data_IF_422501590961
#
_entry.id   IF_422501590961
#
_cell.length_a   1.000
_cell.length_b   1.000
_cell.length_c   1.000
_cell.angle_alpha   90.00
_cell.angle_beta   90.00
_cell.angle_gamma   90.00
#
_symmetry.space_group_name_H-M   'P 1'
#
loop_
_entity.id
_entity.type
_entity.pdbx_description
1 polymer ?
#
# COMPACT_ATOMS: atom_id res chain seq x y z
N UNK A 1 12.15 -6.96 7.12
CA UNK A 1 13.40 -6.30 7.01
C UNK A 1 13.55 -4.74 7.35
N UNK A 2 13.65 -4.54 8.71
CA UNK A 2 13.77 -2.86 9.12
C UNK A 2 15.29 -2.80 8.09
N UNK A 3 14.87 -1.26 7.74
CA UNK A 3 16.18 -0.82 7.16
C UNK A 3 16.82 0.31 7.94
N UNK A 4 17.73 0.81 7.77
CA UNK A 4 18.42 1.76 8.46
C UNK A 4 19.58 2.88 7.61
N UNK A 5 18.92 4.23 7.82
CA UNK A 5 19.38 5.52 6.94
C UNK A 5 19.87 6.65 8.18
N UNK A 6 21.07 6.83 7.92
CA UNK A 6 21.46 7.79 8.29
C UNK A 6 21.39 9.05 7.31
N UNK A 7 20.95 10.29 7.63
CA UNK A 7 20.83 11.19 7.13
C UNK A 7 21.54 12.79 7.39
N UNK A 8 21.93 12.85 6.67
CA UNK A 8 22.95 14.58 7.19
C UNK A 8 21.81 15.63 7.25
N UNK A 9 22.60 16.59 8.32
CA UNK A 9 21.98 17.96 7.63
C UNK A 9 21.58 18.40 6.40
N UNK A 10 20.59 19.10 6.43
CA UNK A 10 20.20 19.70 5.19
C UNK A 10 19.61 18.94 4.08
N UNK A 11 20.26 17.31 4.01
CA UNK A 11 19.89 16.46 3.07
C UNK A 11 18.79 15.27 3.07
N UNK A 12 18.34 15.01 1.75
CA UNK A 12 17.19 13.93 1.98
C UNK A 12 17.19 12.46 1.00
N UNK A 13 16.42 11.52 2.06
CA UNK A 13 16.59 10.03 1.33
C UNK A 13 15.92 9.80 0.58
N UNK A 14 15.97 9.20 -0.38
CA UNK A 14 14.57 9.01 -0.92
C UNK A 14 14.54 7.16 -1.29
N UNK A 15 12.72 6.77 -0.59
CA UNK A 15 12.74 5.57 -0.31
C UNK A 15 11.63 5.32 -1.58
N UNK A 16 12.30 4.41 -2.86
CA UNK A 16 11.26 3.80 -3.41
C UNK A 16 10.10 2.79 -3.36
N UNK A 17 8.82 3.11 -3.96
CA UNK A 17 7.63 2.11 -3.91
C UNK A 17 7.39 1.96 -5.07
N UNK A 18 6.64 1.15 -5.36
CA UNK A 18 5.94 0.31 -6.43
C UNK A 18 4.29 1.03 -6.53
N UNK A 19 3.80 0.70 -7.97
CA UNK A 19 2.33 0.35 -8.15
C UNK A 19 1.64 -0.25 -8.37
N UNK A 20 0.75 0.17 -7.92
CA UNK A 20 -0.31 -0.97 -8.11
C UNK A 20 -0.64 -1.63 -6.79
N UNK A 21 -0.12 -1.11 -6.02
CA UNK A 21 -0.15 -1.58 -4.24
C UNK A 21 -0.28 -0.67 -3.33
N UNK A 22 -0.79 -1.16 -2.24
CA UNK A 22 -0.86 -0.59 -0.61
C UNK A 22 0.24 -0.19 -0.68
N UNK A 23 0.86 0.62 -0.25
CA UNK A 23 1.70 0.97 0.46
C UNK A 23 1.64 1.17 1.82
N UNK A 24 2.34 0.59 2.76
CA UNK A 24 2.70 0.42 3.89
C UNK A 24 4.15 1.10 4.34
N UNK A 25 4.32 2.29 4.69
CA UNK A 25 5.76 3.05 5.25
C UNK A 25 5.71 2.67 7.03
N UNK A 26 6.35 2.43 7.34
CA UNK A 26 6.52 2.45 8.62
C UNK A 26 8.27 3.00 9.20
N UNK A 27 8.47 3.82 9.69
CA UNK A 27 9.52 4.59 10.54
C UNK A 27 9.60 5.36 11.65
N UNK A 28 10.93 5.38 12.46
CA UNK A 28 11.32 5.88 13.43
C UNK A 28 12.82 6.53 13.18
N UNK A 29 12.87 7.78 14.38
CA UNK A 29 13.53 8.73 13.98
C UNK A 29 14.37 8.81 15.07
N UNK A 30 15.86 9.32 15.21
CA UNK A 30 16.51 9.70 16.16
C UNK A 30 15.81 11.30 16.67
N UNK A 31 16.42 11.93 14.84
CA UNK A 31 15.85 13.38 15.44
C UNK A 31 14.62 13.58 14.34
N UNK A 32 13.72 14.69 14.51
CA UNK A 32 12.87 14.83 13.96
C UNK A 32 12.80 14.84 12.17
N UNK A 33 12.18 14.16 11.76
CA UNK A 33 12.48 14.42 10.02
C UNK A 33 10.57 14.51 9.28
N UNK A 34 11.07 14.91 8.26
CA UNK A 34 9.74 15.29 7.45
C UNK A 34 9.90 14.00 6.14
N UNK A 35 8.73 13.65 5.90
CA UNK A 35 8.31 12.79 4.91
C UNK A 35 7.61 13.19 4.28
N UNK A 36 7.78 13.27 2.31
CA UNK A 36 7.20 13.48 1.43
C UNK A 36 6.74 12.35 0.22
N UNK A 37 5.77 13.18 -0.48
CA UNK A 37 5.67 11.59 -1.73
C UNK A 37 4.61 10.57 -1.73
N UNK A 38 3.75 10.99 -0.84
CA UNK A 38 2.61 9.80 -0.26
C UNK A 38 1.42 10.95 -1.12
N UNK A 39 0.16 10.44 -1.03
CA UNK A 39 -0.88 11.20 -1.55
C UNK A 39 -1.20 11.75 -0.67
N UNK A 40 -2.16 12.71 -0.60
CA UNK A 40 -3.24 13.60 0.25
C UNK A 40 -4.63 12.77 1.08
N UNK A 41 -4.56 11.64 0.53
CA UNK A 41 -5.37 10.53 1.14
C UNK A 41 -4.59 9.57 1.76
N UNK A 42 -3.41 9.58 1.98
CA UNK A 42 -2.57 8.82 2.93
C UNK A 42 -3.44 9.01 4.21
N UNK A 43 -3.31 7.88 4.89
CA UNK A 43 -3.90 7.43 6.33
C UNK A 43 -2.21 7.92 7.10
N UNK A 44 -2.39 8.17 8.23
CA UNK A 44 -1.34 8.68 9.31
C UNK A 44 -1.62 8.75 10.45
N UNK A 45 -0.89 7.47 11.08
CA UNK A 45 -0.60 7.00 12.41
C UNK A 45 0.54 7.72 12.89
N UNK A 46 0.58 8.24 14.33
CA UNK A 46 1.82 8.16 15.32
C UNK A 46 1.48 8.07 16.28
N UNK A 47 2.36 6.89 17.29
CA UNK A 47 1.99 6.74 18.42
C UNK A 47 3.40 7.02 19.30
N UNK A 48 4.02 8.42 18.55
CA UNK A 48 5.51 8.98 19.14
C UNK A 48 6.28 8.29 19.30
N UNK A 49 6.29 7.19 19.15
CA UNK A 49 7.70 6.23 18.61
C UNK A 49 7.58 5.57 17.75
N UNK A 50 6.52 5.29 16.69
CA UNK A 50 6.69 4.74 15.81
C UNK A 50 5.57 5.73 14.67
N UNK A 51 5.80 5.80 13.54
CA UNK A 51 4.91 6.53 12.86
C UNK A 51 4.83 5.72 11.04
N UNK A 52 3.71 5.63 10.92
CA UNK A 52 3.26 4.42 10.18
C UNK A 52 2.52 5.44 8.73
N UNK A 53 2.38 5.41 7.82
CA UNK A 53 2.45 6.25 6.04
C UNK A 53 1.78 5.19 5.56
N UNK A 54 0.33 4.32 5.76
CA UNK A 54 -0.26 3.76 4.52
C UNK A 54 -1.27 4.69 3.74
N UNK A 55 -1.11 3.88 2.36
CA UNK A 55 -1.68 4.77 0.75
C UNK A 55 -1.76 3.63 -0.29
N UNK A 56 -2.87 3.44 -1.08
CA UNK A 56 -2.56 3.02 -2.03
C UNK A 56 -2.32 3.60 -3.33
N UNK A 57 -1.38 3.18 -3.99
CA UNK A 57 -0.51 4.37 -5.18
C UNK A 57 -0.87 3.39 -6.43
N UNK A 58 -1.52 3.94 -7.62
CA UNK A 58 -1.49 3.14 -8.85
C UNK A 58 -0.29 3.15 -9.86
N UNK A 59 0.77 4.24 -9.08
CA UNK A 59 1.77 4.36 -10.51
C UNK A 59 2.65 3.77 -9.28
N UNK A 60 4.04 3.73 -9.78
CA UNK A 60 5.70 3.78 -9.04
C UNK A 60 5.83 5.48 -8.45
N UNK A 61 6.43 5.40 -7.40
CA UNK A 61 6.95 6.89 -6.74
C UNK A 61 7.81 6.45 -5.54
N UNK A 62 8.10 7.81 -5.23
CA UNK A 62 9.46 7.87 -3.98
C UNK A 62 8.64 8.63 -3.23
N UNK A 63 9.01 8.17 -1.46
CA UNK A 63 9.01 8.63 -0.72
C UNK A 63 10.21 9.55 -0.17
N UNK A 64 9.97 11.41 0.08
CA UNK A 64 11.42 11.42 0.47
C UNK A 64 11.26 12.10 1.60
N UNK A 65 12.30 11.43 2.41
CA UNK A 65 12.64 11.82 3.90
C UNK A 65 13.63 12.58 3.83
N UNK A 66 13.34 14.08 4.41
CA UNK A 66 13.90 14.93 4.62
C UNK A 66 14.50 15.86 6.08
N UNK A 67 15.84 15.39 6.20
CA UNK A 67 16.41 16.51 7.40
C UNK A 67 16.34 17.68 7.47
N UNK A 68 15.58 18.67 7.74
CA UNK A 68 16.04 19.98 7.82
C UNK A 68 16.60 20.86 9.07
N UNK A 69 17.11 19.41 10.12
CA UNK A 69 17.76 20.20 11.04
C UNK A 69 19.18 20.30 10.73
N UNK A 70 20.25 20.73 11.40
CA UNK A 70 21.07 21.10 11.40
C UNK A 70 22.35 20.23 12.36
N UNK A 71 21.78 18.99 12.45
CA UNK A 71 21.90 17.51 13.26
C UNK A 71 21.85 16.30 12.63
N UNK A 72 22.37 15.49 12.31
CA UNK A 72 22.23 14.35 11.21
C UNK A 72 20.84 13.37 12.52
N UNK A 73 20.22 12.96 11.25
CA UNK A 73 19.19 11.84 11.92
C UNK A 73 19.36 10.44 11.46
N UNK A 74 19.10 9.31 12.41
CA UNK A 74 19.18 8.11 12.02
C UNK A 74 17.72 7.44 11.58
N UNK A 75 17.42 7.28 10.33
CA UNK A 75 15.99 6.55 10.58
C UNK A 75 16.16 5.66 10.41
N UNK A 76 15.08 4.47 11.27
CA UNK A 76 14.84 3.30 10.78
C UNK A 76 13.18 2.71 10.23
N UNK A 77 13.38 2.51 8.95
CA UNK A 77 12.29 2.53 8.21
C UNK A 77 12.01 0.95 7.46
N UNK A 78 10.86 0.39 7.51
CA UNK A 78 10.20 -0.62 6.54
C UNK A 78 9.31 -0.48 5.97
N UNK A 79 9.16 -0.65 4.35
CA UNK A 79 8.32 -0.73 3.61
C UNK A 79 7.81 -2.14 3.25
N UNK A 80 6.02 -1.76 3.03
CA UNK A 80 5.28 -3.19 2.83
C UNK A 80 4.60 -2.86 1.96
N UNK A 81 4.64 -3.93 0.26
CA UNK A 81 3.93 -3.59 -0.48
C UNK A 81 2.73 -4.80 -1.10
N UNK A 82 1.69 -4.53 -0.73
CA UNK A 82 0.69 -5.53 -0.56
C UNK A 82 -0.04 -5.08 -2.45
N UNK A 83 0.28 -6.29 -3.49
CA UNK A 83 -0.38 -6.19 -4.47
C UNK A 83 -1.48 -6.38 -4.94
N UNK A 84 -2.68 -5.47 -5.12
CA UNK A 84 -3.94 -5.71 -5.64
C UNK A 84 -4.36 -7.09 -6.20
N UNK A 85 -3.09 -7.47 -6.38
CA UNK A 85 -3.94 -9.55 -6.85
C UNK A 85 -4.78 -10.22 -6.21
N UNK A 86 -4.90 -9.37 -4.44
CA UNK A 86 -6.13 -10.27 -4.07
C UNK A 86 -7.34 -9.48 -4.31
N UNK A 87 -7.38 -8.56 -5.44
CA UNK A 87 -8.39 -8.62 -5.84
C UNK A 87 -9.51 -9.68 -6.91
N UNK A 88 -8.37 -10.09 -7.39
CA UNK A 88 -8.68 -11.19 -8.37
C UNK A 88 -9.57 -12.09 -7.00
N UNK A 89 -9.14 -12.54 -5.92
CA UNK A 89 -9.83 -13.81 -5.08
C UNK A 89 -11.24 -12.87 -4.64
N UNK A 90 -11.69 -11.54 -5.00
CA UNK A 90 -12.46 -10.93 -4.63
C UNK A 90 -13.67 -10.81 -6.20
N UNK A 91 -13.26 -10.42 -6.82
CA UNK A 91 -13.87 -10.70 -8.72
C UNK A 91 -14.71 -11.91 -8.24
N UNK A 92 -13.28 -13.47 -8.26
CA UNK A 92 -13.80 -14.42 -8.24
C UNK A 92 -15.08 -15.10 -7.18
N UNK A 93 -14.56 -14.24 -5.88
CA UNK A 93 -16.12 -14.53 -5.10
C UNK A 93 -17.30 -14.36 -5.60
N UNK A 94 -17.57 -13.31 -6.78
CA UNK A 94 -19.02 -12.36 -7.03
C UNK A 94 -19.38 -12.72 -8.38
N UNK A 95 -18.23 -13.82 -9.07
CA UNK A 95 -18.28 -14.15 -10.42
C UNK A 95 -18.89 -15.52 -10.35
N UNK A 96 -18.40 -16.30 -9.20
CA UNK A 96 -19.01 -17.62 -9.01
C UNK A 96 -20.24 -18.18 -8.79
N UNK A 97 -21.16 -17.23 -7.59
CA UNK A 97 -22.49 -17.46 -7.70
C UNK A 97 -23.16 -16.99 -9.33
N UNK A 98 -22.73 -15.79 -9.49
CA UNK A 98 -23.60 -15.69 -11.06
C UNK A 98 -23.72 -16.92 -11.96
N UNK A 99 -21.96 -17.24 -11.89
CA UNK A 99 -21.73 -18.37 -13.08
C UNK A 99 -22.88 -19.56 -12.46
N UNK A 100 -22.96 -19.98 -11.11
CA UNK A 100 -23.80 -20.62 -11.04
C UNK A 100 -25.37 -21.09 -10.53
N UNK A 101 -26.03 -20.15 -10.42
CA UNK A 101 -27.32 -19.01 -10.96
C UNK A 101 -27.49 -19.43 -12.67
N UNK A 102 -26.67 -18.88 -13.05
CA UNK A 102 -27.00 -19.09 -14.52
C UNK A 102 -27.15 -20.16 -15.12
N UNK A 103 -26.30 -21.31 -14.91
CA UNK A 103 -25.84 -23.02 -14.58
C UNK A 103 -26.83 -23.15 -14.29
N UNK A 104 -27.69 -23.43 -13.09
CA UNK A 104 -29.11 -23.96 -13.20
C UNK A 104 -30.33 -23.22 -13.64
N UNK A 105 -30.32 -21.86 -14.18
CA UNK A 105 -31.62 -21.34 -15.29
C UNK A 105 -31.50 -22.20 -16.76
N UNK A 106 -30.25 -22.20 -17.37
CA UNK A 106 -29.75 -23.15 -18.43
C UNK A 106 -30.14 -24.24 -18.12
N UNK A 107 -30.05 -24.98 -16.90
CA UNK A 107 -30.33 -26.01 -17.28
C UNK A 107 -31.94 -26.57 -17.04
N UNK A 108 -32.77 -25.78 -16.05
CA UNK A 108 -34.18 -25.46 -15.88
C UNK A 108 -34.48 -25.16 -17.09
N UNK A 109 -34.53 -24.41 -17.90
CA UNK A 109 -34.56 -23.74 -19.56
C UNK A 109 -34.57 -24.93 -20.83
N UNK A 110 -33.77 -25.97 -20.69
CA UNK A 110 -33.38 -27.06 -21.12
C UNK A 110 -34.10 -27.79 -21.30
N UNK A 111 -34.80 -28.24 -19.44
CA UNK A 111 -35.84 -29.08 -19.37
C UNK A 111 -37.40 -28.76 -19.81
N UNK A 112 -37.77 -27.37 -19.84
CA UNK A 112 -38.83 -26.86 -20.29
C UNK A 112 -39.16 -26.71 -21.78
N UNK A 113 -38.14 -26.65 -22.83
CA UNK A 113 -38.45 -26.81 -23.78
C UNK A 113 -38.04 -28.01 -24.89
N UNK A 114 -37.48 -29.04 -24.08
CA UNK A 114 -37.56 -30.41 -24.55
C UNK A 114 -38.90 -30.74 -24.53
N UNK A 115 -40.11 -30.39 -23.18
CA UNK A 115 -41.24 -30.90 -23.39
C UNK A 115 -42.32 -30.77 -24.57
#
# INVERSE_FOLDING_TARGET
>A
MSNKVVILPHESYTVPYKGGSEVLFSYNFSNPIKVYGYPSGATTTNDSILYVICFFSSSPGKLILCNANNISSTVYFTIYEAYGLALDIEYMFVVSPILIVSGIALIIYSKLIKR
#
